data_IF_350409059443
#
_entry.id   IF_350409059443
#
_cell.length_a   1.000
_cell.length_b   1.000
_cell.length_c   1.000
_cell.angle_alpha   90.00
_cell.angle_beta   90.00
_cell.angle_gamma   90.00
#
_symmetry.space_group_name_H-M   'P 1'
#
loop_
_entity.id
_entity.type
_entity.pdbx_description
1 polymer ?
#
# COMPACT_ATOMS: atom_id res chain seq x y z
N UNK A 1 -10.83 -14.64 -19.75
CA UNK A 1 -9.93 -14.41 -18.98
C UNK A 1 -10.07 -13.21 -18.28
N UNK A 2 -9.50 -12.45 -17.16
CA UNK A 2 -9.22 -11.47 -16.93
C UNK A 2 -8.03 -11.48 -17.20
N UNK A 3 -7.23 -10.72 -17.52
CA UNK A 3 -5.93 -10.36 -17.28
C UNK A 3 -5.34 -9.86 -15.70
N UNK A 4 -5.23 -10.68 -15.10
CA UNK A 4 -4.78 -10.61 -13.60
C UNK A 4 -3.55 -9.78 -13.48
N UNK A 5 -2.54 -9.64 -14.30
CA UNK A 5 -1.32 -8.94 -14.53
C UNK A 5 -1.50 -7.15 -14.75
N UNK A 6 -2.09 -7.03 -15.71
CA UNK A 6 -3.17 -5.65 -16.14
C UNK A 6 -4.04 -5.38 -14.77
N UNK A 7 -4.66 -6.20 -13.90
CA UNK A 7 -5.42 -5.67 -12.92
C UNK A 7 -4.65 -5.30 -12.24
N UNK A 8 -3.45 -6.11 -11.53
CA UNK A 8 -2.17 -6.17 -10.28
C UNK A 8 -1.87 -4.27 -10.82
N UNK A 9 -1.09 -3.76 -12.04
CA UNK A 9 -0.74 -3.23 -12.18
C UNK A 9 -1.56 -1.51 -12.45
N UNK A 10 -2.32 -1.71 -12.39
CA UNK A 10 -3.65 -0.90 -12.46
C UNK A 10 -4.20 -0.45 -11.12
N UNK A 11 -4.13 -1.34 -10.33
CA UNK A 11 -4.36 -1.23 -9.09
C UNK A 11 -3.51 -0.28 -8.24
N UNK A 12 -2.22 -1.12 -8.61
CA UNK A 12 -0.58 -0.56 -7.97
C UNK A 12 -0.25 1.20 -8.39
N UNK A 13 -0.85 1.45 -9.57
CA UNK A 13 -0.98 2.34 -10.24
C UNK A 13 -1.62 3.44 -9.08
N UNK A 14 -2.77 2.95 -9.34
CA UNK A 14 -4.29 3.81 -8.55
C UNK A 14 -3.82 3.69 -7.55
N UNK A 15 -3.02 3.30 -6.87
CA UNK A 15 -2.65 3.55 -4.83
C UNK A 15 -1.67 4.11 -4.78
N UNK A 16 -1.11 4.11 -6.00
CA UNK A 16 0.21 5.07 -5.70
C UNK A 16 -0.12 6.55 -5.86
N UNK A 17 -1.11 6.91 -6.91
CA UNK A 17 -1.24 7.77 -7.54
C UNK A 17 -2.48 8.53 -6.29
N UNK A 18 -3.05 7.72 -5.64
CA UNK A 18 -3.99 8.39 -4.64
C UNK A 18 -2.91 8.62 -3.02
N UNK A 19 -1.74 7.92 -2.85
CA UNK A 19 -1.15 8.08 -1.61
C UNK A 19 -0.05 9.51 -2.04
N UNK A 20 0.34 9.40 -3.21
CA UNK A 20 1.43 10.65 -3.43
C UNK A 20 0.53 12.09 -3.30
N UNK A 21 -0.92 11.68 -3.73
CA UNK A 21 -1.84 12.84 -3.77
C UNK A 21 -1.63 13.65 -4.95
N UNK A 22 -1.44 12.27 -6.40
CA UNK A 22 -1.88 12.86 -7.63
C UNK A 22 -3.30 13.20 -8.10
N UNK A 23 -4.34 12.01 -7.22
CA UNK A 23 -5.80 12.35 -7.05
C UNK A 23 -6.06 12.09 -5.45
N UNK A 24 -7.14 12.78 -5.44
CA UNK A 24 -8.44 12.77 -3.87
C UNK A 24 -8.86 11.76 -3.73
N UNK A 25 -9.07 11.73 -2.46
CA UNK A 25 -9.62 10.36 -1.99
C UNK A 25 -9.25 9.16 -1.74
N UNK A 26 -8.05 8.78 -1.39
CA UNK A 26 -7.21 8.03 -0.60
C UNK A 26 -8.06 7.18 0.44
N UNK A 27 -8.22 8.35 1.26
CA UNK A 27 -9.31 7.63 2.57
C UNK A 27 -10.74 7.13 2.49
N UNK A 28 -11.30 7.25 1.12
CA UNK A 28 -12.33 6.57 1.11
C UNK A 28 -12.44 5.41 0.14
N UNK A 29 -11.07 4.81 -0.50
CA UNK A 29 -10.27 3.64 -1.08
C UNK A 29 -10.08 2.56 0.36
N UNK A 30 -10.05 3.31 1.41
CA UNK A 30 -9.56 1.92 2.87
C UNK A 30 -11.09 1.09 3.02
N UNK A 31 -11.02 0.14 3.05
CA UNK A 31 -11.65 -0.93 3.96
C UNK A 31 -11.71 0.04 5.81
N UNK A 32 -12.95 -1.00 6.06
CA UNK A 32 -13.07 -0.80 7.62
C UNK A 32 -12.27 -1.29 8.49
N UNK A 33 -11.71 -2.00 7.94
CA UNK A 33 -11.19 -2.82 8.88
C UNK A 33 -9.46 -3.42 8.18
N UNK A 34 -9.12 -2.20 7.49
CA UNK A 34 -7.89 -2.38 7.05
C UNK A 34 -6.91 -2.31 8.17
N UNK A 35 -5.56 -2.72 7.42
CA UNK A 35 -4.62 -3.11 8.83
C UNK A 35 -3.18 -2.86 7.49
N UNK A 36 -2.72 -1.58 8.65
CA UNK A 36 -1.59 -1.18 7.64
C UNK A 36 -0.34 -2.05 8.87
N UNK A 37 0.83 -2.54 8.36
CA UNK A 37 1.74 -3.41 8.28
C UNK A 37 3.28 -1.73 8.39
N UNK A 38 3.78 -1.19 9.32
CA UNK A 38 4.79 -0.15 8.69
C UNK A 38 5.61 0.11 9.79
N UNK A 39 6.64 -0.73 9.26
CA UNK A 39 8.19 -0.63 9.63
C UNK A 39 8.25 -1.34 11.30
N UNK A 40 7.41 -2.19 11.17
CA UNK A 40 7.54 -3.52 12.42
C UNK A 40 6.24 -3.23 13.52
N UNK A 41 5.75 -1.51 12.67
CA UNK A 41 4.35 -0.99 13.78
C UNK A 41 2.90 -1.94 12.96
N UNK A 42 2.09 -2.21 13.82
CA UNK A 42 0.84 -2.67 13.40
C UNK A 42 -0.51 -1.87 13.46
N UNK A 43 -1.29 -1.40 12.92
CA UNK A 43 -2.31 -0.31 12.56
C UNK A 43 -3.22 -0.90 11.98
N UNK A 44 -4.30 -1.11 13.02
CA UNK A 44 -5.33 -1.57 12.40
C UNK A 44 -6.60 -0.67 12.70
N UNK A 45 -7.45 -0.54 11.48
CA UNK A 45 -8.72 0.53 11.26
C UNK A 45 -8.45 1.43 10.38
N UNK A 46 -9.37 2.07 9.89
CA UNK A 46 -9.57 3.14 8.26
C UNK A 46 -9.14 4.11 9.43
N UNK A 47 -9.75 4.82 10.85
CA UNK A 47 -9.38 5.66 11.19
C UNK A 47 -8.16 5.90 11.55
N UNK A 48 -7.61 5.15 12.16
CA UNK A 48 -6.12 5.20 12.35
C UNK A 48 -5.11 5.25 11.49
N UNK A 49 -5.46 4.32 10.83
CA UNK A 49 -4.48 4.33 9.32
C UNK A 49 -4.53 5.47 9.00
N UNK A 50 -5.74 6.38 8.09
CA UNK A 50 -5.63 7.57 7.77
C UNK A 50 -5.39 8.44 8.62
N UNK A 51 -5.36 8.79 10.23
CA UNK A 51 -4.79 9.31 10.82
C UNK A 51 -2.44 9.24 10.91
N UNK A 52 -2.63 8.03 10.93
CA UNK A 52 -1.16 7.79 10.45
C UNK A 52 -0.64 8.31 9.31
N UNK A 53 -0.96 7.69 8.20
CA UNK A 53 -0.71 8.43 6.67
C UNK A 53 -0.43 9.73 6.42
N UNK A 54 -1.38 10.77 7.10
CA UNK A 54 -1.26 12.47 7.24
C UNK A 54 -0.49 12.52 7.82
N UNK A 55 -0.30 12.19 9.44
CA UNK A 55 1.01 12.60 10.23
C UNK A 55 2.25 12.18 9.68
N UNK A 56 2.21 11.13 9.18
CA UNK A 56 3.75 10.47 8.90
C UNK A 56 3.90 11.19 7.08
N UNK A 57 3.40 11.64 6.69
CA UNK A 57 3.42 12.34 5.09
C UNK A 57 4.12 13.30 4.83
N UNK A 58 5.86 12.15 4.27
CA UNK A 58 6.62 12.82 3.28
C UNK A 58 6.21 13.18 2.05
N UNK A 59 6.57 14.36 1.32
CA UNK A 59 6.32 14.67 -0.07
C UNK A 59 7.15 13.13 -0.78
N UNK A 60 6.20 12.60 -1.22
CA UNK A 60 7.43 11.31 -1.73
C UNK A 60 6.68 10.99 -3.06
N UNK A 61 7.08 11.00 -4.11
CA UNK A 61 6.56 10.71 -5.26
C UNK A 61 7.08 9.74 -6.08
N UNK A 62 6.43 8.08 -6.18
CA UNK A 62 6.65 7.38 -6.43
C UNK A 62 6.50 6.86 -8.05
N UNK A 63 7.56 6.88 -8.49
CA UNK A 63 7.88 6.32 -10.16
C UNK A 63 8.53 4.87 -10.16
N UNK A 64 7.51 4.11 -10.84
CA UNK A 64 7.96 2.85 -11.03
C UNK A 64 8.02 2.71 -12.59
N UNK A 65 9.37 2.33 -13.32
CA UNK A 65 8.90 2.46 -14.88
C UNK A 65 9.12 0.76 -15.22
N UNK A 66 8.90 -0.21 -14.59
CA UNK A 66 8.50 -1.22 -14.83
C UNK A 66 7.75 -2.03 -13.64
N UNK A 67 6.81 -2.95 -13.64
CA UNK A 67 6.09 -3.56 -12.69
C UNK A 67 5.67 -5.03 -13.41
N UNK A 68 7.09 -5.88 -12.89
CA UNK A 68 6.91 -7.39 -13.21
C UNK A 68 6.26 -8.15 -12.24
N UNK A 69 5.48 -9.08 -12.72
CA UNK A 69 5.17 -9.97 -11.93
C UNK A 69 6.10 -10.68 -11.64
N UNK A 70 6.01 -11.11 -9.83
CA UNK A 70 7.16 -11.90 -9.55
C UNK A 70 6.69 -12.66 -8.90
N UNK A 71 7.05 -14.19 -8.72
CA UNK A 71 6.17 -15.66 -7.40
C UNK A 71 6.68 -15.40 -6.48
N UNK A 72 7.70 -15.00 -6.11
CA UNK A 72 8.05 -14.78 -4.84
C UNK A 72 8.20 -13.40 -4.11
N UNK A 73 7.60 -12.59 -3.76
CA UNK A 73 7.67 -12.09 -2.11
C UNK A 73 7.77 -13.04 -1.20
N UNK A 74 9.18 -13.03 -1.21
CA UNK A 74 9.65 -13.75 0.21
C UNK A 74 9.52 -12.73 1.09
N UNK A 75 8.82 -12.73 1.76
CA UNK A 75 8.14 -12.32 3.30
C UNK A 75 9.14 -12.75 3.85
N UNK A 76 10.11 -12.07 4.27
CA UNK A 76 11.23 -12.94 5.11
C UNK A 76 10.63 -12.45 6.69
N UNK A 77 9.81 -13.56 6.88
CA UNK A 77 9.13 -13.66 8.58
C UNK A 77 10.42 -13.74 9.38
N UNK A 78 10.97 -12.38 9.65
CA UNK A 78 12.11 -12.42 10.95
C UNK A 78 11.19 -13.32 11.72
N UNK A 79 12.20 -14.59 11.57
CA UNK A 79 12.13 -15.82 12.92
C UNK A 79 12.03 -15.15 13.84
N UNK A 80 11.30 -14.34 15.09
CA UNK A 80 11.44 -14.09 16.43
C UNK A 80 12.12 -15.50 17.03
N UNK A 81 13.64 -15.67 17.04
CA UNK A 81 14.35 -16.36 18.09
C UNK A 81 13.70 -16.30 19.57
N UNK A 82 12.61 -16.65 20.08
CA UNK A 82 12.13 -16.46 21.48
C UNK A 82 13.05 -17.77 21.85
#
# INVERSE_FOLDING_TARGET
MVNEHAEAISIANNYFMLVDGMIPGFKNHLAEHVVLKWFGKVIKGRKKVIAFMLSNKTESFHTFSDIMPISDISQKSKQSNR
#
